data_IF_217336332842
#
_entry.id   IF_217336332842
#
_cell.length_a   1.000
_cell.length_b   1.000
_cell.length_c   1.000
_cell.angle_alpha   90.00
_cell.angle_beta   90.00
_cell.angle_gamma   90.00
#
_symmetry.space_group_name_H-M   'P 1'
#
loop_
_entity.id
_entity.type
_entity.pdbx_description
1 polymer ?
#
# COMPACT_ATOMS: atom_id res chain seq x y z
N UNK A 1 8.29 -32.92 -9.50
CA UNK A 1 8.19 -31.28 -8.94
C UNK A 1 7.92 -31.29 -7.92
N UNK A 2 8.88 -30.86 -6.91
CA UNK A 2 8.69 -30.60 -5.26
C UNK A 2 8.19 -29.37 -5.10
N UNK A 3 7.10 -29.15 -5.02
CA UNK A 3 6.96 -27.69 -3.75
C UNK A 3 7.24 -27.38 -2.86
N UNK A 4 8.60 -26.46 -2.70
CA UNK A 4 9.50 -26.32 -1.41
C UNK A 4 8.08 -25.97 -0.44
N UNK A 5 8.16 -26.45 0.74
CA UNK A 5 6.97 -26.14 1.84
C UNK A 5 6.80 -24.81 1.97
N UNK A 6 6.28 -23.90 2.26
CA UNK A 6 6.02 -22.39 2.37
C UNK A 6 6.89 -22.65 4.16
N UNK A 7 7.64 -21.89 4.35
CA UNK A 7 8.60 -21.15 5.91
C UNK A 7 7.42 -21.01 6.56
N UNK A 8 7.09 -21.78 7.84
CA UNK A 8 6.36 -20.97 8.67
C UNK A 8 6.68 -19.96 9.22
N UNK A 9 6.31 -18.68 8.93
CA UNK A 9 6.38 -17.20 9.88
C UNK A 9 6.25 -17.79 11.26
N UNK A 10 7.11 -17.43 12.38
CA UNK A 10 6.18 -17.43 13.69
C UNK A 10 5.24 -16.84 14.01
N UNK A 11 4.55 -17.28 14.76
CA UNK A 11 3.18 -16.89 14.86
C UNK A 11 3.53 -15.87 15.83
N UNK A 12 3.15 -14.33 14.60
CA UNK A 12 2.77 -13.24 16.08
C UNK A 12 1.77 -12.89 16.45
N UNK A 13 1.47 -12.66 17.48
CA UNK A 13 0.32 -12.36 18.14
C UNK A 13 0.26 -11.03 18.31
N UNK A 14 -1.27 -10.91 17.37
CA UNK A 14 -1.20 -9.66 16.59
C UNK A 14 -2.26 -9.20 18.15
N UNK A 15 -2.18 -7.56 18.32
CA UNK A 15 -3.30 -7.12 19.16
C UNK A 15 -5.25 -7.24 18.65
N UNK A 16 -5.66 -7.64 19.07
CA UNK A 16 -7.53 -7.74 19.28
C UNK A 16 -7.28 -6.55 18.24
N UNK A 17 -8.21 -6.73 16.93
CA UNK A 17 -8.50 -5.50 16.10
C UNK A 17 -9.44 -5.08 16.42
N UNK A 18 -9.39 -3.40 16.01
CA UNK A 18 -10.07 -2.39 16.20
C UNK A 18 -11.05 -2.29 15.05
N UNK A 19 -12.19 -2.44 15.39
CA UNK A 19 -13.16 -2.27 14.14
C UNK A 19 -13.38 -0.66 13.66
N UNK A 20 -13.67 -0.56 11.96
CA UNK A 20 -13.67 1.19 12.11
C UNK A 20 -14.59 1.23 10.69
N UNK A 21 -15.47 2.04 10.40
CA UNK A 21 -16.16 2.60 9.79
C UNK A 21 -15.01 3.76 8.91
N UNK A 22 -14.17 3.20 7.71
CA UNK A 22 -13.57 4.18 6.71
C UNK A 22 -14.38 5.37 6.01
N UNK A 23 -14.26 6.07 5.36
CA UNK A 23 -14.42 7.03 4.72
C UNK A 23 -14.29 6.46 3.34
N UNK A 24 -14.92 7.44 2.37
CA UNK A 24 -14.23 7.30 0.95
C UNK A 24 -13.25 7.57 0.64
N UNK A 25 -11.88 7.36 -0.30
CA UNK A 25 -10.59 7.59 -0.38
C UNK A 25 -10.25 7.61 -1.55
N UNK A 26 -9.72 8.93 -2.42
CA UNK A 26 -9.54 8.82 -3.53
C UNK A 26 -7.46 8.56 -3.37
N UNK A 27 -7.29 7.52 -4.18
CA UNK A 27 -5.42 7.39 -4.06
C UNK A 27 -4.48 7.69 -4.68
N UNK A 28 -4.27 8.74 -5.26
CA UNK A 28 -2.92 8.79 -6.26
C UNK A 28 -1.77 8.23 -5.95
N UNK A 29 -1.18 7.42 -6.77
CA UNK A 29 0.75 6.87 -6.63
C UNK A 29 1.04 6.01 -7.96
N UNK A 30 2.15 5.63 -7.63
CA UNK A 30 2.92 4.56 -8.36
C UNK A 30 2.33 2.93 -8.39
N UNK A 31 2.12 2.50 -8.83
CA UNK A 31 1.48 1.12 -9.33
C UNK A 31 2.06 0.12 -9.75
N UNK A 32 2.73 -0.73 -9.24
CA UNK A 32 3.18 -2.08 -9.82
C UNK A 32 2.43 -3.32 -9.65
N UNK A 33 2.88 -4.40 -10.57
CA UNK A 33 2.65 -6.14 -10.34
C UNK A 33 3.60 -6.78 -9.64
N UNK A 34 3.20 -7.13 -8.82
CA UNK A 34 4.46 -8.31 -8.12
C UNK A 34 3.92 -9.25 -7.84
N UNK A 35 4.65 -10.41 -8.63
CA UNK A 35 4.66 -11.87 -8.39
C UNK A 35 4.73 -12.16 -6.97
N UNK A 36 4.82 -13.49 -6.36
CA UNK A 36 5.33 -13.69 -5.10
C UNK A 36 6.76 -13.34 -4.84
N UNK A 37 7.77 -13.81 -5.53
CA UNK A 37 8.86 -14.27 -5.56
C UNK A 37 9.77 -12.44 -5.83
N UNK A 38 8.88 -11.30 -6.26
CA UNK A 38 9.19 -10.00 -6.46
C UNK A 38 8.49 -9.25 -5.94
N UNK A 39 8.17 -9.79 -4.84
CA UNK A 39 7.60 -8.12 -3.31
C UNK A 39 8.92 -7.86 -2.98
N UNK A 40 9.89 -8.18 -2.99
CA UNK A 40 11.07 -7.23 -2.48
C UNK A 40 11.44 -6.23 -3.30
N UNK A 41 10.58 -5.91 -4.28
CA UNK A 41 10.92 -4.34 -4.44
C UNK A 41 9.56 -3.54 -4.37
N UNK A 42 9.03 -3.62 -3.89
CA UNK A 42 8.02 -2.89 -2.76
C UNK A 42 8.88 -1.64 -2.29
N UNK A 43 9.92 -1.98 -1.39
CA UNK A 43 11.05 -0.91 -0.72
C UNK A 43 11.25 0.17 -2.02
N UNK A 44 11.58 -0.47 -2.91
CA UNK A 44 11.93 0.91 -4.21
C UNK A 44 11.09 1.10 -4.44
N UNK A 45 10.14 0.93 -4.50
CA UNK A 45 8.60 1.83 -5.23
C UNK A 45 8.16 2.79 -4.28
N UNK A 46 8.68 2.85 -2.91
CA UNK A 46 8.29 3.38 -1.93
C UNK A 46 9.58 4.79 -2.51
N UNK A 47 10.79 4.65 -1.83
CA UNK A 47 11.83 5.44 -2.30
C UNK A 47 11.85 6.64 -3.75
N UNK A 48 10.78 5.28 -4.69
CA UNK A 48 11.01 6.64 -5.79
C UNK A 48 9.69 7.46 -5.40
N UNK A 49 8.01 6.95 -4.61
CA UNK A 49 7.14 8.00 -4.05
C UNK A 49 7.74 9.18 -3.38
N UNK A 50 8.59 8.72 -2.13
CA UNK A 50 8.71 9.45 -1.55
C UNK A 50 9.28 10.92 -1.62
N UNK A 51 10.25 11.67 -2.44
CA UNK A 51 10.29 12.57 -3.08
C UNK A 51 8.81 13.60 -3.39
N UNK A 52 8.29 12.93 -3.73
CA UNK A 52 6.65 13.67 -4.41
C UNK A 52 5.86 13.79 -3.47
N UNK A 53 6.01 12.83 -2.44
CA UNK A 53 5.03 13.55 -0.94
C UNK A 53 4.73 14.48 -0.47
N UNK A 54 3.61 15.30 -0.73
CA UNK A 54 3.25 16.54 -0.09
C UNK A 54 3.57 17.53 -1.77
N UNK A 55 3.80 17.09 -2.74
CA UNK A 55 4.18 17.53 -3.97
C UNK A 55 3.00 17.46 -5.22
N UNK A 56 2.36 16.38 -4.84
CA UNK A 56 0.99 15.91 -5.62
C UNK A 56 0.11 17.16 -5.94
N UNK A 57 -0.70 17.20 -6.71
CA UNK A 57 -1.64 18.20 -6.66
C UNK A 57 -2.96 17.79 -6.09
N UNK A 58 -3.80 18.42 -5.43
CA UNK A 58 -5.06 17.82 -5.16
C UNK A 58 -4.50 16.58 -3.66
N UNK A 59 -3.14 16.86 -3.01
CA UNK A 59 -3.10 15.87 -1.90
C UNK A 59 -3.33 16.30 -0.76
N UNK A 60 -3.91 15.71 0.30
CA UNK A 60 -4.60 15.76 1.61
C UNK A 60 -3.58 15.19 2.65
N UNK A 61 -3.08 16.24 3.27
CA UNK A 61 -2.25 16.18 4.13
C UNK A 61 -1.12 15.11 3.59
N UNK A 62 -0.27 14.62 4.75
CA UNK A 62 0.94 13.64 4.34
C UNK A 62 1.03 11.82 4.84
N UNK A 63 -0.24 11.84 4.81
CA UNK A 63 -0.22 10.36 5.60
C UNK A 63 -0.09 8.91 3.83
N UNK A 64 0.66 8.56 3.91
CA UNK A 64 0.88 7.38 2.46
C UNK A 64 0.30 6.20 3.04
N UNK A 65 -0.40 5.45 1.94
CA UNK A 65 -0.94 4.45 1.87
C UNK A 65 -0.23 3.60 1.04
N UNK A 66 -0.13 2.06 1.74
CA UNK A 66 -0.06 0.90 0.60
C UNK A 66 -1.25 0.09 0.66
N UNK A 67 -1.48 0.30 -0.82
CA UNK A 67 -2.91 -0.66 -1.10
C UNK A 67 -2.18 -1.82 -1.94
N UNK A 68 -3.08 -2.98 -1.14
CA UNK A 68 -2.48 -4.38 -2.47
C UNK A 68 -4.17 -4.83 -2.65
N UNK A 69 -4.13 -5.62 -4.12
CA UNK A 69 -5.37 -6.15 -4.42
C UNK A 69 -4.58 -7.13 -5.09
N UNK A 70 -5.97 -8.51 -5.47
CA UNK A 70 -5.57 -9.66 -6.36
C UNK A 70 -5.43 -9.12 -7.77
N UNK A 71 -4.51 -9.36 -8.64
CA UNK A 71 -3.95 -9.00 -10.14
C UNK A 71 -5.20 -9.62 -10.82
N UNK A 72 -5.70 -9.48 -12.03
CA UNK A 72 -6.26 -9.93 -12.42
C UNK A 72 -6.21 -11.84 -13.31
N UNK A 73 -4.57 -12.14 -13.34
CA UNK A 73 -4.14 -12.96 -13.32
C UNK A 73 -4.47 -14.21 -12.14
N UNK A 74 -4.85 -13.62 -10.96
CA UNK A 74 -4.41 -14.36 -9.92
C UNK A 74 -3.34 -15.03 -9.40
N UNK A 75 -2.64 -14.83 -10.13
CA UNK A 75 -1.11 -14.83 -9.65
C UNK A 75 -0.08 -14.15 -8.80
N UNK A 76 -0.71 -12.85 -9.33
CA UNK A 76 0.55 -11.58 -8.80
C UNK A 76 -0.60 -10.85 -8.33
N UNK A 77 -0.30 -10.06 -7.16
CA UNK A 77 -0.59 -8.72 -6.13
C UNK A 77 -0.63 -7.64 -7.18
N UNK A 78 -1.79 -6.44 -7.36
CA UNK A 78 -1.71 -5.45 -7.80
C UNK A 78 -0.91 -4.63 -6.26
N UNK A 79 0.08 -4.08 -6.20
CA UNK A 79 0.69 -2.81 -5.07
C UNK A 79 0.59 -1.15 -5.83
N UNK A 80 -0.22 -0.66 -4.91
CA UNK A 80 -0.04 0.57 -4.88
C UNK A 80 0.65 1.55 -3.76
N UNK A 81 1.58 2.11 -3.83
CA UNK A 81 2.08 3.31 -2.85
C UNK A 81 1.96 4.74 -3.54
N UNK A 82 0.68 5.66 -2.34
CA UNK A 82 0.24 6.33 -2.90
C UNK A 82 -0.46 7.63 -1.95
N UNK A 83 -0.55 8.57 -2.22
CA UNK A 83 -1.63 9.21 -1.00
C UNK A 83 -2.80 9.68 -1.48
N UNK A 84 -3.53 10.24 -0.61
CA UNK A 84 -4.92 10.99 -0.55
C UNK A 84 -4.99 12.23 -1.51
N UNK A 85 -5.76 12.16 -2.15
CA UNK A 85 -6.24 13.48 -2.91
C UNK A 85 -7.69 13.93 -3.08
N UNK A 86 -7.87 14.68 -2.97
CA UNK A 86 -9.57 15.42 -3.13
C UNK A 86 -9.80 15.31 -4.50
N UNK A 87 -9.05 15.19 -5.59
CA UNK A 87 -9.26 14.62 -7.29
C UNK A 87 -8.38 14.61 -7.83
N UNK A 88 -8.71 14.27 -9.52
CA UNK A 88 -7.47 14.01 -10.37
C UNK A 88 -6.70 15.01 -11.07
N UNK A 89 -7.13 15.93 -10.92
CA UNK A 89 -6.98 17.21 -11.80
C UNK A 89 -5.30 17.72 -10.91
N UNK A 90 -4.26 17.34 -12.09
CA UNK A 90 -3.15 17.38 -11.72
C UNK A 90 -2.10 16.86 -11.37
N UNK A 91 -2.95 15.20 -11.03
CA UNK A 91 -2.56 14.11 -11.06
C UNK A 91 -1.27 13.90 -12.03
N UNK A 92 0.45 13.76 -11.83
CA UNK A 92 1.31 13.22 -12.81
C UNK A 92 0.75 12.24 -13.85
N UNK A 93 0.99 12.48 -14.63
CA UNK A 93 0.60 11.56 -15.83
C UNK A 93 0.73 9.37 -15.24
N UNK A 94 2.27 9.60 -14.81
CA UNK A 94 2.92 8.24 -14.44
C UNK A 94 2.38 7.38 -13.48
N UNK A 95 1.03 8.29 -12.49
CA UNK A 95 0.55 8.00 -11.55
C UNK A 95 -1.05 7.89 -11.83
N UNK A 96 -1.27 6.39 -10.96
CA UNK A 96 -2.21 5.51 -11.28
C UNK A 96 -3.09 6.44 -9.63
N UNK A 97 -4.45 6.68 -10.46
CA UNK A 97 -5.71 6.91 -9.16
C UNK A 97 -6.66 5.82 -8.89
N UNK A 98 -6.87 5.28 -7.41
CA UNK A 98 -7.78 4.14 -7.19
C UNK A 98 -9.10 4.80 -6.22
N UNK A 99 -9.99 5.19 -6.50
CA UNK A 99 -10.98 5.30 -5.69
C UNK A 99 -11.95 4.04 -5.05
N UNK A 100 -11.31 4.21 -3.46
CA UNK A 100 -11.97 2.76 -2.83
C UNK A 100 -13.32 3.60 -1.84
N UNK A 101 -14.50 2.98 -2.17
CA UNK A 101 -15.37 3.37 -1.72
C UNK A 101 -15.53 3.50 0.21
N UNK A 102 -16.33 3.88 1.16
CA UNK A 102 -16.57 3.95 2.16
C UNK A 102 -16.76 2.34 2.59
N UNK A 103 -16.12 1.83 3.45
CA UNK A 103 -15.98 0.45 4.20
C UNK A 103 -15.57 0.13 5.27
N UNK A 104 -15.72 -0.85 6.03
CA UNK A 104 -16.12 -1.38 7.36
C UNK A 104 -13.92 -2.18 7.61
N UNK A 105 -13.42 -1.90 8.23
CA UNK A 105 -12.01 -2.46 8.54
C UNK A 105 -11.96 -3.20 9.72
N UNK A 106 -10.88 -4.03 9.50
CA UNK A 106 -10.63 -4.36 11.17
C UNK A 106 -9.25 -4.30 11.07
N UNK A 107 -8.78 -3.71 12.06
CA UNK A 107 -7.41 -2.73 12.18
C UNK A 107 -6.46 -3.27 12.64
N UNK A 108 -5.07 -3.71 12.15
CA UNK A 108 -4.30 -4.12 12.96
C UNK A 108 -2.85 -3.13 13.28
N UNK A 109 -2.73 -2.73 14.29
CA UNK A 109 -1.86 -1.92 14.69
C UNK A 109 -0.08 -2.96 14.36
N UNK A 110 0.41 -2.15 13.35
CA UNK A 110 2.03 -2.91 12.73
C UNK A 110 2.84 -2.07 13.98
N UNK A 111 3.21 -2.62 15.09
CA UNK A 111 4.39 -2.35 16.06
C UNK A 111 5.46 -3.16 15.64
N UNK A 112 6.38 -2.56 14.32
CA UNK A 112 7.75 -2.92 14.02
C UNK A 112 8.40 -1.76 15.08
N UNK A 113 9.70 -2.22 15.69
CA UNK A 113 10.84 -1.41 15.74
C UNK A 113 11.59 -0.33 14.65
N UNK A 114 10.66 0.67 14.78
CA UNK A 114 11.71 1.69 13.91
C UNK A 114 13.55 1.74 14.31
N UNK A 115 14.20 1.06 13.13
CA UNK A 115 15.65 1.82 12.94
C UNK A 115 15.47 3.04 12.75
N UNK A 116 16.10 3.94 14.23
CA UNK A 116 16.11 5.16 14.09
C UNK A 116 17.69 5.15 13.15
N UNK A 117 17.77 5.44 12.14
CA UNK A 117 19.09 5.78 11.55
C UNK A 117 19.81 7.34 12.06
N UNK A 118 21.05 7.24 12.50
CA UNK A 118 21.29 8.36 13.05
C UNK A 118 21.61 9.72 12.26
#
# INVERSE_FOLDING_TARGET
>A
MGHTPAKQSPAIKLEPPRFENGKPLLIAGLRNSYAPQAMSGIPAQWQTLAPHIGKIPAQLGRTAYGICWQAADNESIEYLSGVEVSGFTGVPADFTVVSIPALRYAVFPHRAQRFETA
#
